data_IF_423039060693
#
_entry.id   IF_423039060693
#
_cell.length_a   1.000
_cell.length_b   1.000
_cell.length_c   1.000
_cell.angle_alpha   90.00
_cell.angle_beta   90.00
_cell.angle_gamma   90.00
#
_symmetry.space_group_name_H-M   'P 1'
#
loop_
_entity.id
_entity.type
_entity.pdbx_description
1 polymer ?
#
# COMPACT_ATOMS: atom_id res chain seq x y z
N UNK A 1 6.58 8.31 2.53
CA UNK A 1 7.96 7.56 1.04
C UNK A 1 7.46 7.19 0.11
N UNK A 2 6.03 6.11 0.35
CA UNK A 2 5.65 5.35 -0.77
C UNK A 2 5.25 6.53 -2.39
N UNK A 3 4.36 7.14 -1.47
CA UNK A 3 3.82 7.97 -2.85
C UNK A 3 4.34 9.16 -3.24
N UNK A 4 5.80 9.19 -3.05
CA UNK A 4 6.51 9.97 -3.37
C UNK A 4 7.62 9.09 -4.43
N UNK A 5 7.82 8.04 -3.68
CA UNK A 5 8.88 7.13 -4.70
C UNK A 5 8.46 6.14 -5.78
N UNK A 6 7.23 6.39 -6.25
CA UNK A 6 6.49 5.76 -6.94
C UNK A 6 5.15 6.78 -7.99
N UNK A 7 5.23 8.25 -7.10
CA UNK A 7 3.79 8.88 -8.13
C UNK A 7 2.46 7.96 -8.32
N UNK A 8 2.77 8.13 -6.81
CA UNK A 8 0.84 7.52 -6.63
C UNK A 8 0.12 8.41 -5.30
N UNK A 9 -1.07 8.08 -5.29
CA UNK A 9 -1.37 8.47 -4.31
C UNK A 9 -2.19 7.03 -3.45
N UNK A 10 -1.27 7.00 -2.35
CA UNK A 10 -1.97 5.82 -1.53
C UNK A 10 -2.58 6.04 -0.29
N UNK A 11 -4.07 6.12 -0.58
CA UNK A 11 -4.94 6.08 0.55
C UNK A 11 -5.20 4.82 1.52
N UNK A 12 -5.30 4.54 2.88
CA UNK A 12 -6.30 3.55 3.67
C UNK A 12 -7.31 4.30 4.02
N UNK A 13 -8.50 3.16 3.08
CA UNK A 13 -9.60 3.99 3.52
C UNK A 13 -10.32 4.10 5.16
N UNK A 14 -10.29 2.37 5.64
CA UNK A 14 -10.18 2.14 6.84
C UNK A 14 -9.16 3.10 8.09
N UNK A 15 -9.88 3.84 9.00
CA UNK A 15 -8.85 4.82 10.03
C UNK A 15 -8.52 3.71 10.69
N UNK A 16 -9.17 2.64 11.70
CA UNK A 16 -7.99 1.86 12.51
C UNK A 16 -6.55 1.28 11.35
N UNK A 17 -6.98 1.20 10.41
CA UNK A 17 -5.11 0.32 9.36
C UNK A 17 -4.32 1.16 9.13
N UNK A 18 -4.64 2.33 9.19
CA UNK A 18 -3.81 3.85 8.98
C UNK A 18 -2.48 3.51 10.49
N UNK A 19 -3.22 3.02 11.17
CA UNK A 19 -2.06 2.81 12.87
C UNK A 19 -0.95 1.41 12.24
N UNK A 20 -1.49 0.86 11.38
CA UNK A 20 -1.00 -0.52 11.03
C UNK A 20 0.70 -0.12 10.83
N UNK A 21 1.76 -1.24 11.44
CA UNK A 21 3.06 -0.69 11.38
C UNK A 21 3.55 -2.22 10.57
N UNK A 22 4.45 -1.57 9.50
CA UNK A 22 5.13 -2.64 9.11
C UNK A 22 6.52 -2.35 8.58
N UNK A 23 7.26 -3.10 9.29
CA UNK A 23 8.71 -2.83 8.81
C UNK A 23 8.88 -4.10 7.91
N UNK A 24 9.77 -3.91 7.04
CA UNK A 24 10.39 -4.53 5.70
C UNK A 24 11.37 -3.83 5.10
N UNK A 25 12.18 -4.66 4.51
CA UNK A 25 13.08 -4.03 3.52
C UNK A 25 12.78 -4.26 2.16
N UNK A 26 13.09 -3.29 1.13
CA UNK A 26 12.43 -3.62 -0.06
C UNK A 26 13.97 -3.22 -0.57
N UNK A 27 14.47 -3.75 -2.03
CA UNK A 27 15.47 -3.46 -2.59
C UNK A 27 14.78 -3.50 -4.12
N UNK A 28 14.80 -2.42 -4.32
CA UNK A 28 14.47 -2.05 -6.40
C UNK A 28 12.98 -3.21 -6.63
N UNK A 29 12.06 -2.71 -5.66
CA UNK A 29 10.94 -3.40 -5.76
C UNK A 29 10.25 -2.66 -6.89
N UNK A 30 8.69 -3.36 -7.42
CA UNK A 30 8.27 -2.79 -8.42
C UNK A 30 7.04 -2.23 -6.77
N UNK A 31 6.30 -1.00 -7.48
CA UNK A 31 4.86 -0.88 -6.57
C UNK A 31 4.17 -2.42 -5.80
N UNK A 32 3.83 -2.63 -6.99
CA UNK A 32 3.13 -4.28 -7.57
C UNK A 32 3.48 -4.83 -5.94
N UNK A 33 4.53 -5.55 -5.89
CA UNK A 33 5.18 -5.87 -5.39
C UNK A 33 5.26 -5.80 -4.10
N UNK A 34 5.59 -4.16 -3.12
CA UNK A 34 5.09 -3.77 -2.20
C UNK A 34 3.54 -4.15 -1.83
N UNK A 35 2.80 -3.49 -2.81
CA UNK A 35 1.41 -3.59 -2.51
C UNK A 35 0.90 -4.99 -2.17
N UNK A 36 1.40 -5.77 -3.18
CA UNK A 36 1.32 -7.12 -2.65
C UNK A 36 1.41 -7.96 -0.80
N UNK A 37 2.64 -7.67 -0.75
CA UNK A 37 3.42 -7.97 0.84
C UNK A 37 2.63 -7.11 1.84
N UNK A 38 2.11 -5.58 1.59
CA UNK A 38 0.85 -5.20 2.34
C UNK A 38 -0.30 -6.08 2.52
N UNK A 39 -0.92 -6.04 0.92
CA UNK A 39 -1.88 -6.60 1.07
C UNK A 39 -2.24 -8.09 2.07
N UNK A 40 -1.35 -9.04 1.87
CA UNK A 40 -1.13 -10.56 2.51
C UNK A 40 -0.83 -10.13 3.91
N UNK A 41 0.10 -9.34 3.97
CA UNK A 41 0.49 -9.43 5.70
C UNK A 41 -0.90 -8.42 6.31
N UNK A 42 -1.98 -7.83 5.87
CA UNK A 42 -3.28 -7.23 6.62
C UNK A 42 -4.01 -7.47 6.00
N UNK A 43 -4.49 -8.49 5.04
CA UNK A 43 -5.59 -8.97 4.83
C UNK A 43 -6.56 -8.11 3.98
N UNK A 44 -5.70 -6.96 3.17
CA UNK A 44 -6.19 -5.90 2.28
C UNK A 44 -6.39 -5.96 1.00
N UNK A 45 -7.62 -5.61 0.54
CA UNK A 45 -7.79 -5.61 -0.76
C UNK A 45 -7.06 -4.16 -1.16
N UNK A 46 -6.62 -4.89 -2.50
CA UNK A 46 -6.20 -3.21 -3.50
C UNK A 46 -6.91 -2.67 -4.43
N UNK A 47 -7.43 -1.79 -4.51
CA UNK A 47 -8.39 -0.90 -5.07
C UNK A 47 -7.38 -0.09 -6.24
N UNK A 48 -7.11 -0.24 -7.53
CA UNK A 48 -6.51 1.24 -8.41
C UNK A 48 -7.25 1.86 -9.22
N UNK A 49 -7.57 2.73 -8.73
CA UNK A 49 -7.83 3.93 -9.97
C UNK A 49 -7.51 5.30 -10.31
N UNK A 50 -7.06 5.31 -11.56
CA UNK A 50 -6.26 6.26 -11.94
C UNK A 50 -4.99 6.43 -11.32
N UNK A 51 -4.86 7.30 -10.62
CA UNK A 51 -2.98 7.80 -9.51
C UNK A 51 -3.59 7.32 -8.64
N UNK A 52 -4.84 6.94 -7.62
CA UNK A 52 -4.76 6.30 -6.91
C UNK A 52 -5.06 5.33 -6.35
N UNK A 53 -4.73 4.70 -4.88
CA UNK A 53 -4.40 3.38 -4.57
C UNK A 53 -4.94 3.54 -3.34
N UNK A 54 -5.82 2.73 -3.41
CA UNK A 54 -6.63 2.64 -2.36
C UNK A 54 -6.53 0.93 -1.58
N UNK A 55 -6.45 0.93 -0.35
CA UNK A 55 -6.18 -0.85 0.67
C UNK A 55 -7.44 -0.39 1.40
N UNK A 56 -8.32 -1.66 1.37
CA UNK A 56 -9.32 -1.76 1.52
C UNK A 56 -9.75 -2.61 2.29
N UNK A 57 -10.71 -3.64 3.30
CA UNK A 57 -11.10 -4.48 3.97
C UNK A 57 -11.92 -5.43 3.03
#
# INVERSE_FOLDING_TARGET
MLNQAYDYTIIVDHSPDQKLLLTAKFEQNSLTEILKVISSTFGLKVHVKDREIHLTR
#
